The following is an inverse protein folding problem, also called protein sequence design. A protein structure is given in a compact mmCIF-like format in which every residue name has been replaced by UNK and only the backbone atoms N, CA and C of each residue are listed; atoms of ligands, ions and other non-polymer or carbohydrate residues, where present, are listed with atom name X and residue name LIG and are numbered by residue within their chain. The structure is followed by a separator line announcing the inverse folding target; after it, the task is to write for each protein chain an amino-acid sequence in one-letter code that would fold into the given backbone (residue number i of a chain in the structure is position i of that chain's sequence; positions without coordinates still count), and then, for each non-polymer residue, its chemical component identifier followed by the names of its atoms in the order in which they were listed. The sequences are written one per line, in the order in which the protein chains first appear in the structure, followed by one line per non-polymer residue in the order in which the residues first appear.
data_IF_050374682772
#
_entry.id   IF_050374682772
#
_cell.length_a   1.000
_cell.length_b   1.000
_cell.length_c   1.000
_cell.angle_alpha   90.00
_cell.angle_beta   90.00
_cell.angle_gamma   90.00
#
_symmetry.space_group_name_H-M   'P 1'
#
loop_
_entity.id
_entity.type
_entity.pdbx_description
1 polymer ?
#
# COMPACT_ATOMS: atom_id res chain seq x y z
N UNK A 1 -2.56 -9.40 17.80
CA UNK A 1 -3.60 -10.06 17.37
C UNK A 1 -4.92 -8.47 16.74
N UNK A 2 -5.16 -8.62 15.75
CA UNK A 2 -6.23 -7.60 15.02
C UNK A 2 -7.21 -8.16 14.42
N UNK A 3 -8.53 -8.41 15.02
CA UNK A 3 -9.42 -9.30 14.13
C UNK A 3 -10.64 -8.25 13.85
N UNK A 4 -11.23 -8.29 12.52
CA UNK A 4 -11.97 -7.57 11.78
C UNK A 4 -12.94 -7.94 11.33
N UNK A 5 -14.39 -7.96 10.79
CA UNK A 5 -15.58 -8.63 10.62
C UNK A 5 -15.99 -6.90 10.05
N UNK A 6 -16.21 -6.89 9.04
CA UNK A 6 -16.63 -5.50 8.56
C UNK A 6 -17.67 -5.97 6.95
N UNK A 7 -19.14 -5.60 7.30
CA UNK A 7 -20.12 -5.38 6.08
C UNK A 7 -19.71 -4.11 5.68
N UNK A 8 -19.24 -3.98 4.31
CA UNK A 8 -19.59 -3.38 3.15
C UNK A 8 -20.75 -3.30 2.66
N UNK A 9 -21.74 -2.06 2.74
CA UNK A 9 -23.07 -2.47 2.27
C UNK A 9 -23.13 -1.03 0.57
N UNK A 10 -23.01 -1.09 0.03
CA UNK A 10 -23.32 -0.32 -1.55
C UNK A 10 -24.86 0.21 -1.35
N UNK A 11 -25.20 1.41 -1.01
CA UNK A 11 -26.33 1.89 -1.01
C UNK A 11 -26.86 2.27 -2.82
N UNK A 12 -27.62 1.31 -3.49
CA UNK A 12 -27.65 1.38 -4.74
C UNK A 12 -29.17 2.35 -4.90
N UNK A 13 -29.52 3.35 -5.30
CA UNK A 13 -30.65 3.94 -5.78
C UNK A 13 -31.26 3.14 -6.35
N UNK A 14 -32.50 2.98 -6.64
CA UNK A 14 -33.57 2.52 -7.25
C UNK A 14 -33.88 3.22 -8.54
N UNK A 15 -33.13 4.06 -9.12
CA UNK A 15 -33.11 5.23 -10.23
C UNK A 15 -33.69 4.16 -11.60
N UNK A 16 -34.57 4.92 -12.54
CA UNK A 16 -35.40 4.18 -14.04
C UNK A 16 -34.39 3.60 -14.62
N UNK A 17 -32.97 4.10 -14.87
CA UNK A 17 -31.69 3.58 -14.99
C UNK A 17 -30.97 2.23 -14.58
N UNK A 18 -30.94 2.38 -13.30
CA UNK A 18 -30.99 1.34 -12.21
C UNK A 18 -31.40 0.48 -12.50
N UNK A 19 -33.00 0.12 -12.78
CA UNK A 19 -34.08 -0.29 -12.59
C UNK A 19 -33.95 -1.14 -14.12
N UNK A 20 -33.85 -0.40 -15.00
CA UNK A 20 -33.49 -1.01 -16.33
C UNK A 20 -32.50 -1.64 -16.62
N UNK A 21 -30.99 -1.70 -16.01
CA UNK A 21 -30.08 -2.32 -16.39
C UNK A 21 -30.17 -3.72 -15.38
N UNK A 22 -30.84 -3.94 -14.34
CA UNK A 22 -31.09 -4.76 -13.08
C UNK A 22 -31.90 -5.72 -14.02
N UNK A 23 -33.22 -4.81 -14.71
CA UNK A 23 -33.51 -6.12 -15.69
C UNK A 23 -32.94 -6.58 -17.12
N UNK A 24 -32.24 -5.77 -17.10
CA UNK A 24 -31.91 -6.24 -18.71
C UNK A 24 -30.18 -7.59 -18.47
N UNK A 25 -29.85 -7.28 -17.54
CA UNK A 25 -29.08 -8.50 -17.18
C UNK A 25 -29.14 -9.34 -15.81
N UNK A 26 -30.28 -9.53 -15.62
CA UNK A 26 -30.56 -10.26 -14.46
C UNK A 26 -30.12 -9.97 -13.12
N UNK A 27 -29.25 -8.73 -12.62
CA UNK A 27 -28.62 -8.58 -11.29
C UNK A 27 -29.68 -7.95 -10.75
N UNK A 28 -29.83 -9.13 -9.49
CA UNK A 28 -29.99 -8.47 -8.12
C UNK A 28 -29.40 -7.43 -7.20
N UNK A 29 -30.02 -7.05 -6.36
CA UNK A 29 -29.25 -5.99 -5.21
C UNK A 29 -28.59 -6.50 -4.05
N UNK A 30 -28.60 -7.87 -4.03
CA UNK A 30 -28.16 -8.65 -3.10
C UNK A 30 -26.58 -8.92 -3.31
N UNK A 31 -25.61 -8.54 -4.39
CA UNK A 31 -24.46 -8.39 -4.35
C UNK A 31 -23.82 -7.07 -4.17
N UNK A 32 -24.64 -6.45 -3.50
CA UNK A 32 -24.65 -4.72 -2.83
C UNK A 32 -23.86 -4.88 -1.82
N UNK A 33 -23.50 -6.28 -1.30
CA UNK A 33 -22.83 -6.25 0.69
C UNK A 33 -21.79 -7.09 0.25
N UNK A 34 -20.87 -6.80 0.69
CA UNK A 34 -19.37 -7.40 0.51
C UNK A 34 -18.96 -7.58 2.32
N UNK A 35 -18.47 -8.73 2.35
CA UNK A 35 -18.36 -8.93 4.17
C UNK A 35 -17.00 -10.19 4.12
N UNK A 36 -16.64 -8.83 5.21
CA UNK A 36 -14.95 -9.51 5.27
C UNK A 36 -14.69 -10.13 6.46
N UNK A 37 -13.93 -11.44 6.79
CA UNK A 37 -13.90 -11.46 8.16
C UNK A 37 -12.21 -11.70 8.19
N UNK A 38 -11.95 -11.40 8.98
CA UNK A 38 -10.43 -12.57 8.72
C UNK A 38 -9.62 -11.56 10.49
N UNK A 39 -7.82 -12.26 10.45
CA UNK A 39 -7.51 -11.12 11.65
C UNK A 39 -5.76 -11.81 11.28
N UNK A 40 -5.47 -10.37 11.29
CA UNK A 40 -3.80 -10.04 11.00
C UNK A 40 -3.15 -9.95 12.38
N UNK A 41 -2.26 -10.90 12.44
CA UNK A 41 -0.69 -11.33 13.66
C UNK A 41 0.29 -10.44 13.32
N UNK A 42 0.45 -9.61 14.21
CA UNK A 42 1.61 -8.48 13.65
C UNK A 42 2.83 -9.03 14.68
N UNK A 43 4.06 -9.30 14.14
CA UNK A 43 5.30 -9.78 14.74
C UNK A 43 5.78 -8.51 16.10
N UNK A 44 6.09 -8.72 17.05
CA UNK A 44 6.21 -7.95 18.14
C UNK A 44 7.53 -6.81 17.92
N UNK A 45 8.32 -6.96 16.50
CA UNK A 45 9.14 -6.10 15.79
C UNK A 45 8.92 -6.30 14.58
N UNK A 46 8.49 -4.77 13.81
CA UNK A 46 8.45 -4.68 12.65
C UNK A 46 8.55 -3.58 11.79
N UNK A 47 9.60 -3.55 10.59
CA UNK A 47 8.97 -2.14 9.91
C UNK A 47 8.34 -1.93 8.69
N UNK A 48 8.33 -3.17 8.24
CA UNK A 48 7.30 -2.90 6.69
C UNK A 48 6.53 -4.11 6.56
N UNK A 49 4.82 -4.10 6.03
CA UNK A 49 4.03 -4.84 5.92
C UNK A 49 3.54 -4.61 4.71
N UNK A 50 2.80 -5.57 4.73
CA UNK A 50 1.90 -5.52 3.13
C UNK A 50 0.49 -6.06 3.01
N UNK A 51 -0.08 -5.34 3.04
CA UNK A 51 -1.75 -5.65 2.42
C UNK A 51 -1.51 -5.91 0.64
N UNK A 52 -1.70 -7.09 0.42
CA UNK A 52 -1.66 -7.35 -0.86
C UNK A 52 -2.99 -8.40 -1.36
N UNK A 53 -3.31 -8.34 -2.64
CA UNK A 53 -4.57 -8.83 -3.20
C UNK A 53 -5.00 -8.60 -4.29
N UNK A 54 -6.25 -8.68 -4.89
CA UNK A 54 -6.69 -8.33 -6.39
C UNK A 54 -7.17 -7.30 -6.21
N UNK A 55 -7.99 -6.74 -7.69
CA UNK A 55 -8.58 -5.33 -7.33
C UNK A 55 -10.17 -5.85 -6.51
N UNK A 56 -11.02 -5.62 -5.75
CA UNK A 56 -12.15 -5.68 -5.16
C UNK A 56 -11.97 -6.43 -3.61
N UNK A 57 -11.02 -6.96 -3.72
CA UNK A 57 -10.49 -8.35 -2.51
C UNK A 57 -10.68 -7.61 -0.80
N UNK A 58 -11.05 -6.28 -0.83
CA UNK A 58 -11.42 -5.23 0.16
C UNK A 58 -9.97 -4.68 0.89
N UNK A 59 -8.64 -5.03 -0.07
CA UNK A 59 -7.49 -4.27 0.62
C UNK A 59 -7.75 -3.09 1.43
N UNK A 60 -8.13 -2.16 0.17
CA UNK A 60 -8.30 -0.88 1.47
C UNK A 60 -9.13 -0.55 2.25
N UNK A 61 -10.26 -1.58 2.14
CA UNK A 61 -11.43 -1.54 3.42
C UNK A 61 -11.14 -1.85 4.49
N UNK A 62 -9.83 -3.09 4.38
CA UNK A 62 -9.27 -3.82 5.87
C UNK A 62 -8.32 -2.62 6.39
N UNK A 63 -7.41 -2.03 5.45
CA UNK A 63 -6.22 -1.07 5.41
C UNK A 63 -6.90 -0.31 6.78
N UNK A 64 -8.18 0.58 5.94
CA UNK A 64 -8.83 1.95 6.63
C UNK A 64 -8.93 1.23 7.85
N UNK A 65 -9.50 -0.07 8.52
CA UNK A 65 -10.36 -0.32 9.67
C UNK A 65 -9.15 -0.65 10.58
N UNK A 66 -7.58 -1.13 10.23
CA UNK A 66 -7.31 -1.63 11.09
C UNK A 66 -5.96 -0.82 11.23
N UNK A 67 -5.64 -0.16 10.41
CA UNK A 67 -4.44 1.25 10.16
C UNK A 67 -5.20 2.57 10.39
N UNK A 68 -6.69 3.03 10.47
CA UNK A 68 -7.02 4.03 10.61
C UNK A 68 -6.14 5.44 11.10
N UNK A 69 -5.18 5.30 11.96
CA UNK A 69 -4.55 6.10 12.90
C UNK A 69 -3.52 6.41 11.94
N UNK A 70 -2.69 5.99 11.15
CA UNK A 70 -1.50 5.96 10.31
C UNK A 70 -2.10 5.96 8.63
N UNK A 71 -3.42 5.61 8.37
CA UNK A 71 -3.69 5.46 7.13
C UNK A 71 -3.47 6.78 6.61
N UNK A 72 -3.05 6.97 5.37
CA UNK A 72 -2.94 8.17 4.11
C UNK A 72 -3.84 8.65 3.51
N UNK A 73 -4.44 9.64 3.65
CA UNK A 73 -5.54 10.12 3.06
C UNK A 73 -5.55 11.01 2.01
N UNK A 74 -5.46 11.27 1.05
CA UNK A 74 -5.02 12.29 -0.51
C UNK A 74 -4.27 13.57 0.55
N UNK A 75 -3.88 13.82 0.11
CA UNK A 75 -2.91 15.09 0.52
C UNK A 75 -3.67 16.30 -0.69
N UNK A 76 -3.33 17.22 -0.17
CA UNK A 76 -3.21 18.86 -0.56
C UNK A 76 -2.84 19.78 -0.95
N UNK A 77 -2.37 19.85 -2.16
CA UNK A 77 -0.80 20.75 -3.17
C UNK A 77 -1.19 21.99 -3.40
N UNK A 78 -1.15 22.99 -2.94
CA UNK A 78 -1.51 24.35 -2.92
C UNK A 78 -0.72 25.57 -3.29
N UNK A 79 0.57 24.75 -3.55
CA UNK A 79 1.81 25.64 -3.85
C UNK A 79 1.87 26.01 -4.72
N UNK A 80 2.98 26.64 -5.58
CA UNK A 80 3.90 26.62 -6.86
C UNK A 80 4.74 25.69 -7.07
N UNK A 81 5.01 25.09 -5.88
CA UNK A 81 6.48 23.86 -5.84
C UNK A 81 6.01 23.06 -4.98
N UNK A 82 6.30 21.57 -5.05
CA UNK A 82 6.22 20.77 -4.33
C UNK A 82 7.13 21.34 -3.04
N UNK A 83 8.01 21.48 -3.36
CA UNK A 83 8.93 22.08 -1.86
C UNK A 83 8.29 22.72 -0.96
N UNK A 84 7.52 23.25 -1.21
CA UNK A 84 6.96 24.35 -0.10
C UNK A 84 5.54 24.01 0.17
N UNK A 85 4.87 23.06 -0.28
CA UNK A 85 4.12 22.10 0.07
C UNK A 85 4.38 20.94 1.18
N UNK A 86 5.68 20.94 1.09
CA UNK A 86 6.11 19.62 2.67
C UNK A 86 5.65 20.37 3.70
N UNK A 87 5.84 19.92 4.91
CA UNK A 87 5.73 19.80 6.47
C UNK A 87 6.49 21.12 6.73
N UNK A 88 5.89 22.38 6.86
CA UNK A 88 6.16 23.72 7.65
C UNK A 88 7.23 23.19 8.68
N UNK A 89 6.80 22.02 9.43
CA UNK A 89 7.73 22.10 10.75
C UNK A 89 9.34 21.30 10.54
N UNK A 90 9.39 20.92 9.22
CA UNK A 90 10.74 20.71 8.53
C UNK A 90 11.82 21.77 7.99
N UNK A 91 12.97 21.33 8.15
CA UNK A 91 14.12 22.22 7.46
C UNK A 91 13.83 21.94 6.18
N UNK A 92 14.36 22.46 4.96
CA UNK A 92 14.83 21.86 3.86
C UNK A 92 15.83 21.13 4.07
N UNK A 93 16.82 21.21 4.66
CA UNK A 93 17.62 19.69 4.56
C UNK A 93 17.34 18.43 4.62
N UNK A 94 15.87 18.32 5.62
CA UNK A 94 15.50 17.50 5.88
C UNK A 94 14.39 16.81 4.84
N UNK A 95 13.73 17.73 4.09
CA UNK A 95 12.86 17.41 3.05
C UNK A 95 13.64 17.43 2.03
N UNK A 96 14.80 17.63 1.32
CA UNK A 96 16.23 17.16 0.71
C UNK A 96 16.55 15.53 0.41
N UNK A 97 16.48 15.56 2.08
CA UNK A 97 16.96 14.32 2.49
C UNK A 97 15.93 12.90 1.73
N UNK A 98 14.64 13.72 2.39
CA UNK A 98 13.62 12.55 2.22
C UNK A 98 13.42 12.79 0.63
N UNK A 99 13.33 13.21 0.28
CA UNK A 99 13.14 13.20 -1.32
C UNK A 99 13.93 12.50 -2.03
N UNK A 100 15.34 12.63 -1.79
CA UNK A 100 16.29 11.55 -2.46
C UNK A 100 16.20 10.22 -1.36
N UNK A 101 15.76 10.08 -0.45
CA UNK A 101 15.20 8.85 0.38
C UNK A 101 13.96 8.06 -0.45
N UNK A 102 13.02 8.47 -0.91
CA UNK A 102 12.05 7.99 -1.62
C UNK A 102 12.32 7.95 -2.89
N UNK A 103 13.56 8.31 -3.77
CA UNK A 103 14.17 8.16 -5.24
C UNK A 103 13.95 9.00 -5.86
N UNK A 104 13.11 10.42 -5.24
CA UNK A 104 12.71 11.67 -5.69
C UNK A 104 13.42 12.43 -6.08
N UNK A 105 14.94 12.57 -7.12
CA UNK A 105 16.31 12.72 -7.03
C UNK A 105 16.09 13.89 -8.14
N UNK A 106 15.16 14.44 -8.66
CA UNK A 106 14.92 15.37 -9.84
C UNK A 106 14.90 16.76 -9.39
N UNK A 107 16.11 17.62 -8.97
CA UNK A 107 15.56 18.72 -8.09
C UNK A 107 14.79 19.51 -9.21
N UNK A 108 14.75 19.87 -10.40
CA UNK A 108 14.03 20.40 -10.91
C UNK A 108 12.49 20.22 -10.86
N UNK A 109 12.29 19.04 -10.89
CA UNK A 109 11.00 18.43 -10.67
C UNK A 109 10.54 19.28 -8.95
N UNK A 110 11.10 19.56 -8.09
CA UNK A 110 11.03 20.01 -6.44
C UNK A 110 10.43 21.55 -6.87
N UNK A 111 10.81 22.38 -7.73
CA UNK A 111 10.26 23.29 -7.95
C UNK A 111 8.98 23.52 -8.96
N UNK A 112 8.92 22.43 -9.70
CA UNK A 112 7.20 22.39 -9.91
C UNK A 112 6.22 22.14 -9.37
N UNK A 113 4.91 22.83 -9.26
CA UNK A 113 3.70 22.56 -8.67
C UNK A 113 3.37 21.07 -8.80
N UNK A 114 2.92 20.12 -8.19
CA UNK A 114 2.36 19.06 -7.79
C UNK A 114 1.51 18.38 -8.92
N UNK A 115 0.72 19.12 -9.98
CA UNK A 115 -0.71 18.95 -10.63
C UNK A 115 0.77 18.70 -12.09
N UNK A 116 1.64 19.11 -12.14
CA UNK A 116 2.42 18.95 -13.85
C UNK A 116 3.27 17.59 -13.23
N UNK A 117 3.36 16.94 -11.99
CA UNK A 117 4.17 15.79 -11.90
C UNK A 117 3.75 14.57 -12.66
N UNK A 118 4.45 13.70 -13.17
CA UNK A 118 4.41 12.38 -13.69
C UNK A 118 3.66 11.75 -12.20
N UNK A 119 2.84 10.73 -12.76
CA UNK A 119 2.28 9.70 -11.78
C UNK A 119 3.77 8.86 -10.85
N UNK A 120 4.44 8.47 -11.41
CA UNK A 120 5.63 7.99 -10.68
C UNK A 120 6.39 9.52 -9.61
N UNK A 121 6.15 10.50 -9.87
CA UNK A 121 6.75 11.68 -9.30
C UNK A 121 5.97 11.97 -8.24
N UNK A 122 4.38 12.21 -8.20
CA UNK A 122 3.56 12.35 -7.49
C UNK A 122 3.14 11.33 -6.35
N UNK A 123 3.08 10.11 -6.25
CA UNK A 123 3.44 8.77 -5.74
C UNK A 123 4.74 9.39 -4.67
N UNK A 124 5.94 9.77 -5.09
CA UNK A 124 7.05 10.21 -4.70
C UNK A 124 7.35 10.68 -3.58
N UNK A 125 6.48 12.07 -4.05
CA UNK A 125 6.10 12.80 -3.22
C UNK A 125 5.33 12.85 -2.06
N UNK A 126 3.72 12.14 -2.44
CA UNK A 126 3.06 11.74 -1.60
C UNK A 126 3.82 10.97 -0.27
N UNK A 127 4.27 10.14 -0.61
CA UNK A 127 5.33 9.01 -0.12
C UNK A 127 5.94 10.23 0.95
N UNK A 128 7.25 10.93 0.61
CA UNK A 128 7.85 11.96 1.65
C UNK A 128 7.24 12.71 2.44
N UNK A 129 6.31 13.28 1.80
CA UNK A 129 5.30 13.61 2.87
C UNK A 129 4.74 12.91 3.82
N UNK A 130 4.11 11.84 3.67
CA UNK A 130 3.90 11.01 4.97
C UNK A 130 4.79 10.29 5.98
N UNK A 131 5.76 10.12 5.14
CA UNK A 131 7.22 9.90 6.07
C UNK A 131 8.05 11.13 6.95
N UNK A 132 7.35 12.38 6.57
CA UNK A 132 7.85 13.67 7.03
C UNK A 132 7.10 14.16 8.47
N UNK A 133 5.81 13.57 7.79
CA UNK A 133 4.33 13.70 8.98
C UNK A 133 4.52 12.58 9.96
N UNK A 134 4.76 11.32 9.63
CA UNK A 134 4.88 9.94 10.63
C UNK A 134 5.46 9.35 10.89
N UNK A 135 5.63 8.61 12.09
CA UNK A 135 6.84 7.58 12.19
C UNK A 135 5.81 5.91 11.88
N UNK A 136 4.72 6.02 11.34
CA UNK A 136 3.89 5.19 10.71
C UNK A 136 3.08 5.20 9.76
N UNK A 137 2.90 4.71 8.72
CA UNK A 137 2.13 5.06 7.32
C UNK A 137 1.72 3.91 6.71
N UNK A 138 0.60 4.02 6.68
CA UNK A 138 -0.47 3.05 5.64
C UNK A 138 -0.60 3.59 4.32
N UNK A 139 -0.04 3.18 3.70
CA UNK A 139 0.14 3.59 2.37
C UNK A 139 -0.85 2.72 1.52
N UNK A 140 -2.04 3.87 0.60
CA UNK A 140 -3.04 3.13 -0.23
C UNK A 140 -2.50 2.58 -1.55
N UNK A 141 -2.94 2.14 -2.62
CA UNK A 141 -2.80 1.77 -3.67
C UNK A 141 -1.18 1.87 -4.45
N UNK A 142 -0.27 1.80 -3.43
CA UNK A 142 1.17 1.59 -3.61
C UNK A 142 1.52 1.31 -5.01
N UNK A 143 2.49 1.61 -5.52
CA UNK A 143 2.94 1.18 -7.13
C UNK A 143 1.83 1.02 -8.28
N UNK A 144 0.18 1.13 -7.72
CA UNK A 144 -0.47 0.99 -8.57
C UNK A 144 -0.74 1.76 -10.15
N UNK A 145 -0.34 3.06 -10.27
CA UNK A 145 0.38 4.17 -11.15
C UNK A 145 1.25 4.37 -11.75
N UNK A 146 2.45 2.95 -11.23
CA UNK A 146 3.73 3.32 -11.79
C UNK A 146 3.85 2.24 -12.63
N UNK A 147 5.22 2.62 -13.86
CA UNK A 147 5.67 1.60 -14.17
C UNK A 147 6.22 0.23 -13.36
N UNK A 148 7.09 -1.14 -13.31
CA UNK A 148 7.03 -1.71 -12.83
C UNK A 148 8.96 -1.32 -12.36
N UNK A 149 9.12 -0.75 -13.44
CA UNK A 149 11.22 -0.51 -13.47
C UNK A 149 10.78 0.78 -11.62
N UNK A 150 10.40 1.74 -11.97
CA UNK A 150 9.89 2.60 -11.02
C UNK A 150 9.30 2.07 -9.61
N UNK A 151 8.25 1.19 -9.97
CA UNK A 151 7.93 0.61 -8.56
C UNK A 151 8.94 -0.24 -7.92
N UNK A 152 9.76 -0.74 -8.43
CA UNK A 152 11.07 -1.37 -8.00
C UNK A 152 12.02 -0.69 -7.40
N UNK A 153 12.31 0.58 -8.03
CA UNK A 153 13.51 1.76 -8.01
C UNK A 153 12.90 2.30 -6.31
N UNK A 154 11.27 2.75 -6.08
CA UNK A 154 10.91 2.60 -5.06
C UNK A 154 10.51 1.98 -4.01
N UNK A 155 10.42 0.91 -4.12
CA UNK A 155 10.31 -0.04 -3.12
C UNK A 155 11.67 -0.62 -2.69
N UNK A 156 13.30 -0.14 -3.09
CA UNK A 156 14.22 -0.49 -2.72
C UNK A 156 14.41 0.65 -1.74
N UNK A 157 14.40 1.80 -1.92
CA UNK A 157 14.23 2.68 -1.42
C UNK A 157 13.49 3.05 -0.50
N UNK A 158 12.34 2.95 0.00
CA UNK A 158 11.80 2.80 1.06
C UNK A 158 12.02 1.66 1.92
N UNK A 159 12.40 0.57 1.07
CA UNK A 159 12.99 -0.52 2.29
C UNK A 159 14.37 0.05 3.15
N UNK A 160 14.98 0.50 2.42
CA UNK A 160 16.72 1.19 2.84
C UNK A 160 15.98 2.40 3.85
N UNK A 161 14.85 3.40 3.60
CA UNK A 161 14.68 4.34 4.52
C UNK A 161 14.14 4.04 5.81
N UNK A 162 13.17 3.14 5.58
CA UNK A 162 12.34 2.65 6.69
C UNK A 162 12.95 1.61 7.23
N UNK A 163 13.61 1.41 7.04
CA UNK A 163 14.96 0.46 8.26
C UNK A 163 15.71 1.17 9.21
N UNK A 164 16.60 2.02 8.25
CA UNK A 164 17.60 3.27 8.51
C UNK A 164 17.15 4.39 9.61
N UNK A 165 15.80 4.69 9.44
CA UNK A 165 14.83 5.49 10.22
C UNK A 165 14.37 5.01 11.30
N UNK A 166 13.95 3.51 11.19
CA UNK A 166 13.42 2.59 12.75
C UNK A 166 12.01 3.17 12.15
N UNK A 167 11.39 3.55 11.02
CA UNK A 167 10.11 3.78 11.24
C UNK A 167 9.07 2.33 10.54
N UNK A 168 7.28 2.58 10.83
CA UNK A 168 6.88 1.70 10.13
C UNK A 168 6.18 2.03 8.84
N UNK A 169 5.77 1.43 7.88
CA UNK A 169 5.53 1.26 6.71
C UNK A 169 4.54 0.05 6.54
N UNK A 170 3.52 0.41 5.75
CA UNK A 170 2.29 -0.48 5.11
C UNK A 170 2.15 0.03 3.85
N UNK A 171 2.02 -0.65 3.04
CA UNK A 171 2.16 -1.17 1.78
C UNK A 171 1.08 -1.62 1.28
N UNK A 172 -0.43 -1.17 0.91
CA UNK A 172 -1.17 -1.79 0.15
C UNK A 172 -1.47 -1.51 -1.37
N UNK A 173 -1.30 -3.21 -2.19
CA UNK A 173 -1.26 -3.12 -3.34
C UNK A 173 -1.62 -4.05 -4.15
N UNK A 174 -2.43 -4.13 -5.39
CA UNK A 174 -2.74 -5.24 -6.21
C UNK A 174 -1.27 -5.99 -6.71
N UNK A 175 -0.39 -5.77 -6.42
CA UNK A 175 0.99 -6.02 -6.76
C UNK A 175 1.79 -6.94 -5.97
N UNK A 176 2.03 -8.62 -6.43
CA UNK A 176 2.96 -9.12 -5.61
C UNK A 176 4.55 -9.17 -5.73
N UNK A 177 4.78 -8.92 -7.05
CA UNK A 177 6.49 -8.07 -6.85
C UNK A 177 6.93 -7.37 -6.09
N UNK A 178 6.02 -6.57 -5.57
CA UNK A 178 6.48 -5.95 -4.41
C UNK A 178 7.21 -6.61 -3.37
N UNK A 179 6.39 -7.91 -3.22
CA UNK A 179 7.06 -8.42 -1.97
C UNK A 179 8.39 -8.77 -2.14
N UNK A 180 9.35 -9.33 -3.37
CA UNK A 180 9.92 -8.96 -3.99
C UNK A 180 11.57 -8.25 -3.28
N UNK A 181 10.61 -7.22 -3.80
CA UNK A 181 11.42 -5.45 -3.58
C UNK A 181 11.87 -5.09 -2.04
N UNK A 182 10.52 -4.67 -1.45
CA UNK A 182 10.03 -4.79 -0.18
C UNK A 182 10.80 -5.16 0.89
N UNK A 183 10.94 -6.30 0.77
CA UNK A 183 11.09 -7.51 1.39
C UNK A 183 10.39 -7.28 3.30
N UNK A 184 9.28 -7.49 3.20
CA UNK A 184 8.50 -6.94 4.17
C UNK A 184 8.60 -8.22 5.45
N UNK A 185 7.97 -7.48 6.97
CA UNK A 185 8.60 -8.27 8.08
C UNK A 185 7.11 -9.02 8.00
N UNK A 186 5.78 -8.65 7.73
CA UNK A 186 4.39 -9.41 7.75
C UNK A 186 3.92 -9.32 5.89
N UNK A 187 3.05 -10.41 5.93
CA UNK A 187 2.08 -10.16 4.27
C UNK A 187 0.88 -10.41 5.15
N UNK A 188 -0.25 -10.02 4.28
CA UNK A 188 -1.42 -10.18 4.38
C UNK A 188 -2.38 -10.35 3.25
N UNK A 189 -2.30 -11.45 3.17
CA UNK A 189 -3.02 -11.67 1.39
C UNK A 189 -4.53 -11.51 1.35
N UNK A 190 -5.74 -10.94 0.90
CA UNK A 190 -7.01 -10.60 1.15
C UNK A 190 -7.74 -11.32 -0.11
N UNK A 191 -6.78 -12.35 -0.88
CA UNK A 191 -7.50 -13.27 -1.88
C UNK A 191 -7.80 -14.78 -1.26
N UNK A 192 -7.11 -14.66 -0.07
CA UNK A 192 -7.14 -15.85 0.87
C UNK A 192 -7.70 -15.61 2.29
N UNK A 193 -7.30 -14.40 2.66
CA UNK A 193 -7.60 -13.86 4.01
C UNK A 193 -6.82 -14.49 5.00
N UNK A 194 -5.33 -14.55 4.66
CA UNK A 194 -4.55 -15.21 5.63
C UNK A 194 -3.21 -13.86 5.73
N UNK A 195 -2.43 -14.20 6.52
CA UNK A 195 -1.24 -14.01 6.98
C UNK A 195 -0.56 -14.73 6.24
N UNK A 196 0.92 -14.06 5.55
CA UNK A 196 2.03 -14.53 4.66
C UNK A 196 3.37 -14.17 5.52
N UNK A 197 3.88 -15.15 5.78
CA UNK A 197 4.99 -14.85 6.52
C UNK A 197 6.24 -14.91 5.70
N UNK A 198 7.53 -13.83 5.91
CA UNK A 198 8.46 -13.65 4.77
C UNK A 198 10.12 -14.30 5.57
N UNK A 199 10.46 -14.91 4.92
CA UNK A 199 11.82 -15.03 5.08
C UNK A 199 12.96 -14.69 6.77
N UNK A 200 13.04 -14.12 6.64
CA UNK A 200 13.78 -12.96 8.08
C UNK A 200 13.19 -14.18 9.03
N UNK A 201 11.79 -14.44 8.84
CA UNK A 201 11.67 -15.62 10.49
C UNK A 201 11.58 -16.81 9.79
N UNK A 202 12.00 -17.43 8.55
CA UNK A 202 12.05 -18.79 8.18
C UNK A 202 13.02 -19.40 7.91
N UNK A 203 14.17 -18.68 7.95
CA UNK A 203 15.50 -19.22 8.25
C UNK A 203 15.68 -20.12 9.33
N UNK A 204 14.85 -20.19 10.03
CA UNK A 204 15.05 -21.24 11.05
C UNK A 204 13.54 -22.13 10.91
N UNK A 205 12.99 -22.09 9.50
CA UNK A 205 11.87 -23.26 8.86
C UNK A 205 12.16 -23.07 7.66
N UNK A 206 12.72 -23.96 7.44
CA UNK A 206 13.24 -24.28 5.80
C UNK A 206 12.06 -25.03 5.13
N UNK A 207 10.73 -24.64 5.06
CA UNK A 207 9.84 -25.95 4.02
C UNK A 207 8.86 -25.15 3.26
N UNK A 208 8.52 -23.63 3.33
CA UNK A 208 7.34 -23.34 3.08
C UNK A 208 7.29 -22.50 1.62
N UNK A 209 8.71 -21.85 1.35
CA UNK A 209 8.73 -20.87 0.11
C UNK A 209 8.41 -21.88 -1.10
N UNK A 210 8.36 -23.15 -1.47
CA UNK A 210 7.65 -23.83 -2.56
C UNK A 210 6.95 -23.57 -2.96
N UNK A 211 5.44 -23.20 -2.50
CA UNK A 211 4.15 -23.11 -2.33
C UNK A 211 3.54 -22.05 -3.30
N UNK A 212 3.91 -21.09 -3.09
CA UNK A 212 3.62 -19.70 -3.55
C UNK A 212 4.00 -19.24 -5.62
N UNK A 213 5.66 -19.75 -4.80
CA UNK A 213 6.51 -19.57 -6.19
C UNK A 213 5.52 -20.40 -7.29
N UNK A 214 5.22 -21.59 -6.70
CA UNK A 214 5.08 -22.58 -8.47
C UNK A 214 3.46 -21.61 -8.66
N UNK A 215 2.34 -21.25 -7.81
CA UNK A 215 1.34 -20.67 -8.31
C UNK A 215 1.74 -19.17 -9.00
N UNK A 216 2.56 -18.60 -9.17
CA UNK A 216 3.16 -17.17 -9.16
C UNK A 216 4.54 -17.41 -10.79
N UNK A 217 4.87 -18.66 -10.99
CA UNK A 217 5.37 -19.07 -11.71
C UNK A 217 6.93 -18.26 -11.95
N UNK A 218 6.91 -17.85 -10.95
CA UNK A 218 8.39 -17.53 -10.27
C UNK A 218 9.00 -17.73 -9.16
N UNK A 219 10.49 -18.53 -8.51
CA UNK A 219 11.24 -18.45 -7.65
C UNK A 219 10.93 -17.64 -6.69
N UNK A 220 9.76 -17.08 -6.01
CA UNK A 220 9.58 -16.54 -4.47
C UNK A 220 9.24 -17.29 -3.51
N UNK A 221 9.88 -17.12 -2.53
CA UNK A 221 9.66 -17.74 -1.23
C UNK A 221 8.65 -16.90 -0.88
N UNK A 222 7.42 -17.30 -0.62
CA UNK A 222 6.36 -16.98 0.64
C UNK A 222 5.68 -18.16 0.99
N UNK A 223 5.71 -18.61 2.53
CA UNK A 223 4.66 -19.45 3.28
C UNK A 223 3.62 -19.03 3.78
N UNK A 224 2.67 -19.82 3.46
CA UNK A 224 1.08 -20.00 4.03
C UNK A 224 1.33 -21.56 6.01
N UNK A 225 0.58 -20.65 6.29
CA UNK A 225 0.16 -21.46 7.77
C UNK A 225 -1.17 -21.42 7.65
#
# INVERSE_FOLDING_TARGET
MYNFDIIKKSDIEKTFRVAKIMADFDVSLEHSTEHFVGAITLPAKWNIGVIVGASGTGKTTIAKELFSDCFIKKFEYNAKSVIDDMPKTKSVDEIEKMFYAVGFGSVPSWLKPYNVLSNGEKMRVDLAKALLEKDKVCFDEFTSVVDRNVAQTACIAINKTIKMQNKQFIAVSCHYDILEWLQPDWVFDTNEMKMLFTTAHAEKNNLLFKSVGEKIGKNLGVIII
#
